data_IF_402899976166
#
_entry.id   IF_402899976166
#
_cell.length_a   1.000
_cell.length_b   1.000
_cell.length_c   1.000
_cell.angle_alpha   90.00
_cell.angle_beta   90.00
_cell.angle_gamma   90.00
#
_symmetry.space_group_name_H-M   'P 1'
#
loop_
_entity.id
_entity.type
_entity.pdbx_description
1 polymer ?
#
# COMPACT_ATOMS: atom_id res chain seq x y z
N UNK A 1 -27.95 33.32 -6.47
CA UNK A 1 -28.19 33.62 -5.12
C UNK A 1 -28.54 35.41 -5.00
N UNK A 2 -27.73 36.28 -5.63
CA UNK A 2 -27.45 37.40 -5.39
C UNK A 2 -28.86 38.51 -6.14
N UNK A 3 -28.98 38.19 -6.95
CA UNK A 3 -30.50 38.68 -7.32
C UNK A 3 -31.35 38.00 -7.13
N UNK A 4 -31.52 37.06 -5.83
CA UNK A 4 -32.90 36.73 -5.11
C UNK A 4 -32.57 37.87 -3.86
N UNK A 5 -31.28 37.67 -3.50
CA UNK A 5 -31.11 39.64 -2.34
C UNK A 5 -31.41 40.00 -2.86
N UNK A 6 -31.09 40.65 -4.13
CA UNK A 6 -31.02 41.91 -4.54
C UNK A 6 -33.23 42.17 -4.80
N UNK A 7 -33.92 40.94 -5.36
CA UNK A 7 -35.38 41.17 -4.71
C UNK A 7 -35.62 41.49 -4.23
N UNK A 8 -35.30 40.32 -2.67
CA UNK A 8 -36.14 41.17 -1.80
C UNK A 8 -35.88 41.90 -1.33
N UNK A 9 -34.88 42.40 -0.98
CA UNK A 9 -34.41 43.89 -0.61
C UNK A 9 -35.62 44.70 -1.55
N UNK A 10 -35.43 44.58 -2.48
CA UNK A 10 -36.81 45.68 -3.27
C UNK A 10 -38.47 45.23 -3.23
N UNK A 11 -38.58 44.10 -2.96
CA UNK A 11 -39.58 43.85 -2.35
C UNK A 11 -39.81 44.26 -0.44
N UNK A 12 -39.35 44.40 -0.13
CA UNK A 12 -38.92 44.96 1.46
C UNK A 12 -39.13 46.14 1.20
N UNK A 13 -38.71 47.09 0.34
CA UNK A 13 -38.95 48.42 0.06
C UNK A 13 -40.23 49.23 -0.25
N UNK A 14 -40.97 48.58 -1.01
CA UNK A 14 -41.85 48.41 -1.86
C UNK A 14 -43.42 47.56 -0.99
N UNK A 15 -42.81 47.25 0.06
CA UNK A 15 -43.66 46.63 0.94
C UNK A 15 -44.54 47.44 1.43
N UNK A 16 -46.28 47.19 1.52
CA UNK A 16 -47.13 47.46 2.24
C UNK A 16 -47.38 47.93 4.34
N UNK A 17 -47.57 48.71 4.84
CA UNK A 17 -47.31 48.95 5.67
C UNK A 17 -48.18 47.51 6.67
N UNK A 18 -47.63 47.48 7.82
CA UNK A 18 -48.74 46.27 7.93
C UNK A 18 -49.84 46.86 8.85
N UNK A 19 -51.30 45.88 8.41
CA UNK A 19 -52.47 46.65 8.73
C UNK A 19 -53.08 45.92 10.31
N UNK A 20 -51.89 44.85 10.48
CA UNK A 20 -52.10 43.72 11.17
C UNK A 20 -51.01 43.75 12.45
N UNK A 21 -50.55 44.26 13.92
CA UNK A 21 -49.96 44.20 14.80
C UNK A 21 -49.07 42.79 15.16
N UNK A 22 -49.84 41.55 14.65
CA UNK A 22 -49.50 40.48 14.31
C UNK A 22 -48.08 40.15 13.40
N UNK A 23 -48.32 40.93 12.01
CA UNK A 23 -47.38 40.92 10.58
C UNK A 23 -46.36 41.35 11.24
N UNK A 24 -45.17 40.28 11.32
CA UNK A 24 -43.68 40.87 11.17
C UNK A 24 -42.96 40.44 10.10
N UNK A 25 -43.36 40.59 8.90
CA UNK A 25 -42.56 40.09 7.74
C UNK A 25 -41.64 41.22 7.56
N UNK A 26 -42.14 42.64 7.48
CA UNK A 26 -40.71 43.57 6.98
C UNK A 26 -39.76 43.16 8.06
N UNK A 27 -40.51 43.15 9.43
CA UNK A 27 -39.26 43.59 10.70
C UNK A 27 -38.53 42.27 10.76
N UNK A 28 -38.92 41.09 10.14
CA UNK A 28 -38.09 39.67 10.42
C UNK A 28 -37.47 39.54 9.02
N UNK A 29 -37.84 40.30 7.85
CA UNK A 29 -37.30 39.80 6.32
C UNK A 29 -36.10 40.69 6.47
N UNK A 30 -36.13 42.10 7.37
CA UNK A 30 -34.97 43.07 7.00
C UNK A 30 -33.69 42.59 7.79
N UNK A 31 -33.99 42.02 8.99
CA UNK A 31 -32.91 40.94 9.57
C UNK A 31 -32.43 40.27 8.93
N UNK A 32 -33.25 38.91 8.23
CA UNK A 32 -32.77 38.15 7.36
C UNK A 32 -31.81 38.81 6.14
N UNK A 33 -32.39 39.81 5.94
CA UNK A 33 -31.82 40.42 4.34
C UNK A 33 -30.38 40.76 4.72
N UNK A 34 -29.96 41.66 5.79
CA UNK A 34 -29.06 42.13 6.38
C UNK A 34 -27.62 40.84 6.44
N UNK A 35 -28.35 39.58 7.13
CA UNK A 35 -27.23 38.34 7.51
C UNK A 35 -27.31 38.39 6.48
N UNK A 36 -28.17 37.69 5.19
CA UNK A 36 -28.31 37.17 3.92
C UNK A 36 -27.08 37.68 3.05
N UNK A 37 -27.26 39.02 2.93
CA UNK A 37 -26.20 40.31 2.20
C UNK A 37 -24.67 39.74 2.55
N UNK A 38 -24.46 39.68 4.08
CA UNK A 38 -22.99 39.20 4.52
C UNK A 38 -22.46 38.23 4.33
N UNK A 39 -23.19 37.23 4.61
CA UNK A 39 -23.14 35.77 4.43
C UNK A 39 -22.66 35.49 3.24
N UNK A 40 -24.00 36.39 1.68
CA UNK A 40 -23.15 36.06 0.45
C UNK A 40 -21.98 36.49 0.02
N UNK A 41 -21.69 38.12 0.85
CA UNK A 41 -20.36 38.79 0.83
C UNK A 41 -19.05 38.31 0.63
N UNK A 42 -19.02 37.90 2.21
CA UNK A 42 -18.43 36.20 2.48
C UNK A 42 -17.87 35.23 1.67
N UNK A 43 -19.02 34.35 1.31
CA UNK A 43 -19.20 33.72 0.32
C UNK A 43 -18.46 33.71 -1.06
N UNK A 44 -19.01 35.08 -1.57
CA UNK A 44 -18.41 35.93 -2.88
C UNK A 44 -17.25 35.97 -2.55
N UNK A 45 -16.55 36.73 -1.67
CA UNK A 45 -14.52 36.57 -1.24
C UNK A 45 -14.09 35.47 -1.32
N UNK A 46 -14.66 34.14 -0.95
CA UNK A 46 -14.07 33.10 -0.74
C UNK A 46 -13.82 32.32 -2.50
N UNK A 47 -15.24 32.48 -2.99
CA UNK A 47 -15.26 31.64 -4.44
C UNK A 47 -14.24 33.18 -5.36
N UNK A 48 -14.32 33.76 -5.42
CA UNK A 48 -12.86 34.95 -6.06
C UNK A 48 -11.70 34.59 -5.69
N UNK A 49 -11.22 34.35 -4.50
CA UNK A 49 -10.10 33.92 -4.10
C UNK A 49 -10.15 32.56 -4.64
N UNK A 50 -10.82 31.71 -4.34
CA UNK A 50 -11.15 29.96 -5.17
C UNK A 50 -10.50 30.35 -6.90
N UNK A 51 -11.17 30.75 -7.63
CA UNK A 51 -11.30 31.42 -8.99
C UNK A 51 -9.70 31.55 -8.97
N UNK A 52 -9.42 32.56 -8.18
CA UNK A 52 -7.62 33.18 -8.68
C UNK A 52 -6.73 32.20 -8.03
N UNK A 53 -6.66 31.33 -7.28
CA UNK A 53 -5.50 30.71 -7.48
C UNK A 53 -6.34 28.82 -8.50
N UNK A 54 -7.01 28.68 -8.70
CA UNK A 54 -7.41 28.41 -10.37
C UNK A 54 -6.48 28.56 -11.24
N UNK A 55 -6.93 29.76 -11.42
CA UNK A 55 -5.93 30.24 -12.69
C UNK A 55 -4.80 30.56 -12.72
N UNK A 56 -4.26 30.82 -11.09
CA UNK A 56 -2.83 31.01 -11.18
C UNK A 56 -1.96 29.20 -11.47
N UNK A 57 -2.76 28.33 -10.47
CA UNK A 57 -2.75 26.97 -10.87
C UNK A 57 -2.52 26.83 -12.73
N UNK A 58 -3.43 26.97 -13.32
CA UNK A 58 -3.41 26.32 -14.71
C UNK A 58 -2.78 27.56 -15.37
N UNK A 59 -2.50 28.82 -15.19
CA UNK A 59 -1.20 29.21 -15.83
C UNK A 59 -0.10 28.64 -15.50
N UNK A 60 0.42 28.32 -14.13
CA UNK A 60 2.04 28.21 -13.92
C UNK A 60 1.96 26.33 -14.71
N UNK A 61 1.35 25.17 -14.84
CA UNK A 61 1.14 24.27 -15.60
C UNK A 61 1.10 24.97 -16.86
N UNK A 62 0.62 25.64 -17.77
CA UNK A 62 0.48 26.15 -19.04
C UNK A 62 -1.14 25.21 -19.71
N UNK A 63 -2.16 24.80 -18.72
CA UNK A 63 -3.09 24.50 -19.16
C UNK A 63 -4.10 25.60 -19.68
N UNK A 64 -4.83 25.58 -20.59
CA UNK A 64 -6.00 26.22 -21.02
C UNK A 64 -7.42 26.24 -20.59
N UNK A 65 -7.40 26.89 -19.53
CA UNK A 65 -9.40 27.05 -18.95
C UNK A 65 -10.08 26.89 -20.17
N UNK A 66 -10.27 27.59 -21.10
CA UNK A 66 -11.11 27.44 -22.25
C UNK A 66 -11.58 25.98 -22.32
N UNK A 67 -10.80 24.70 -22.75
CA UNK A 67 -10.12 23.78 -22.90
C UNK A 67 -10.47 22.64 -21.85
N UNK A 68 -10.32 22.93 -20.52
CA UNK A 68 -10.11 21.59 -20.14
C UNK A 68 -11.08 22.51 -18.19
N UNK A 69 -12.08 21.81 -17.78
CA UNK A 69 -12.14 22.76 -16.65
C UNK A 69 -11.65 22.47 -15.53
N UNK A 70 -12.30 23.34 -14.26
CA UNK A 70 -11.32 23.23 -13.42
C UNK A 70 -11.82 21.45 -12.36
N UNK A 71 -13.17 21.16 -12.89
CA UNK A 71 -13.53 19.96 -11.76
C UNK A 71 -12.79 18.98 -12.55
N UNK A 72 -12.45 19.07 -14.22
CA UNK A 72 -11.79 17.82 -15.48
C UNK A 72 -10.61 17.14 -14.63
N UNK A 73 -9.90 18.80 -14.58
CA UNK A 73 -8.03 19.14 -14.32
C UNK A 73 -7.94 18.15 -12.56
N UNK A 74 -8.86 18.68 -11.92
CA UNK A 74 -8.60 18.03 -10.57
C UNK A 74 -8.79 16.58 -10.41
N UNK A 75 -9.86 15.79 -10.84
CA UNK A 75 -10.31 14.81 -11.43
C UNK A 75 -9.28 13.86 -11.69
N UNK A 76 -8.73 14.11 -13.26
CA UNK A 76 -7.56 13.85 -13.57
C UNK A 76 -6.42 13.95 -12.69
N UNK A 77 -6.14 14.87 -11.89
CA UNK A 77 -5.13 14.94 -10.87
C UNK A 77 -5.22 13.58 -9.78
N UNK A 78 -6.38 13.41 -9.38
CA UNK A 78 -6.88 12.75 -8.29
C UNK A 78 -6.70 11.21 -9.03
N UNK A 79 -7.23 11.09 -10.03
CA UNK A 79 -6.77 9.26 -10.65
C UNK A 79 -5.64 9.06 -10.82
N UNK A 80 -4.68 10.17 -11.40
CA UNK A 80 -2.98 10.51 -11.00
C UNK A 80 -2.51 9.73 -9.90
N UNK A 81 -2.82 10.32 -8.99
CA UNK A 81 -2.02 10.04 -7.93
C UNK A 81 -2.31 8.90 -7.36
N UNK A 82 -3.81 8.32 -7.10
CA UNK A 82 -4.34 6.89 -7.50
C UNK A 82 -3.58 6.02 -7.94
N UNK A 83 -3.23 6.00 -9.13
CA UNK A 83 -2.53 5.30 -10.20
C UNK A 83 -1.00 5.63 -9.80
N UNK A 84 -0.28 6.60 -9.17
CA UNK A 84 1.40 6.40 -9.33
C UNK A 84 0.92 5.36 -7.59
N UNK A 85 0.30 5.47 -6.59
CA UNK A 85 0.50 5.06 -5.44
C UNK A 85 0.08 3.87 -5.41
N UNK A 86 -0.82 3.33 -6.25
CA UNK A 86 -1.02 2.03 -6.34
C UNK A 86 0.29 1.24 -7.52
N UNK A 87 1.01 2.24 -8.22
CA UNK A 87 2.08 1.74 -9.32
C UNK A 87 2.97 1.72 -8.22
N UNK A 88 3.21 2.51 -6.84
CA UNK A 88 4.29 2.25 -6.42
C UNK A 88 4.58 0.73 -5.39
N UNK A 89 3.17 0.54 -4.49
CA UNK A 89 2.52 -0.60 -4.34
C UNK A 89 3.12 -1.88 -5.16
N UNK A 90 2.87 -1.96 -6.31
CA UNK A 90 2.94 -2.99 -7.13
C UNK A 90 4.54 -3.14 -7.23
N UNK A 91 5.26 -1.73 -8.00
CA UNK A 91 6.62 -2.29 -7.60
C UNK A 91 7.38 -2.70 -6.50
N UNK A 92 6.75 -2.51 -5.76
CA UNK A 92 7.44 -2.90 -4.04
C UNK A 92 7.34 -4.68 -4.32
N UNK A 93 5.82 -4.76 -4.66
CA UNK A 93 5.40 -6.42 -4.69
C UNK A 93 6.47 -7.28 -5.56
N UNK A 94 6.62 -6.55 -6.87
CA UNK A 94 7.68 -7.30 -8.08
C UNK A 94 9.09 -7.35 -7.13
N UNK A 95 9.52 -6.28 -6.99
CA UNK A 95 11.05 -6.50 -6.28
C UNK A 95 10.76 -7.65 -5.06
N UNK A 96 9.84 -7.86 -4.19
CA UNK A 96 9.68 -8.94 -3.11
C UNK A 96 9.93 -10.17 -4.00
N UNK A 97 9.19 -10.07 -4.76
CA UNK A 97 8.90 -12.06 -5.91
C UNK A 97 9.50 -12.12 -6.17
N UNK A 98 10.73 -11.12 -6.96
CA UNK A 98 11.80 -11.32 -7.76
C UNK A 98 12.98 -11.67 -6.61
N UNK A 99 12.94 -11.24 -5.36
CA UNK A 99 13.77 -11.45 -4.16
C UNK A 99 13.84 -12.91 -3.98
N UNK A 100 12.75 -13.27 -3.27
CA UNK A 100 11.92 -14.27 -3.47
C UNK A 100 12.28 -15.48 -4.49
N UNK A 101 11.92 -15.25 -5.33
CA UNK A 101 12.46 -16.45 -7.09
C UNK A 101 14.10 -16.52 -7.07
N UNK A 102 14.44 -15.43 -7.12
CA UNK A 102 16.09 -15.68 -6.88
C UNK A 102 16.55 -16.73 -5.55
N UNK A 103 16.20 -16.16 -4.51
CA UNK A 103 16.46 -16.98 -3.44
C UNK A 103 15.93 -18.54 -3.25
N UNK A 104 15.11 -18.97 -3.91
CA UNK A 104 14.77 -19.81 -4.39
C UNK A 104 15.54 -20.63 -5.34
N UNK A 105 15.85 -19.93 -6.71
CA UNK A 105 16.55 -20.63 -7.64
C UNK A 105 18.12 -21.19 -6.92
N UNK A 106 18.73 -20.23 -6.36
CA UNK A 106 20.14 -20.28 -5.63
C UNK A 106 19.82 -21.30 -4.64
N UNK A 107 18.69 -21.92 -3.64
CA UNK A 107 18.66 -22.93 -3.29
C UNK A 107 18.60 -24.37 -4.01
N UNK A 108 17.47 -23.99 -5.01
CA UNK A 108 17.65 -25.35 -5.95
C UNK A 108 18.70 -26.04 -6.46
N UNK A 109 19.51 -24.87 -6.81
CA UNK A 109 21.19 -24.85 -7.71
C UNK A 109 21.99 -25.11 -6.96
N UNK A 110 22.01 -25.29 -5.39
CA UNK A 110 22.44 -25.84 -4.33
C UNK A 110 22.16 -27.06 -3.80
N UNK A 111 20.77 -27.38 -3.88
CA UNK A 111 20.60 -28.29 -3.70
C UNK A 111 20.57 -29.93 -4.70
N UNK A 112 20.67 -29.35 -6.28
CA UNK A 112 21.03 -30.15 -7.42
C UNK A 112 22.37 -30.57 -7.57
N UNK A 113 23.55 -29.67 -6.85
CA UNK A 113 24.55 -29.63 -6.63
C UNK A 113 24.99 -30.69 -5.91
N UNK A 114 24.64 -30.39 -4.57
CA UNK A 114 24.96 -31.35 -3.59
C UNK A 114 24.50 -32.50 -3.48
N UNK A 115 23.07 -32.71 -4.54
CA UNK A 115 22.79 -34.31 -4.87
C UNK A 115 23.79 -35.21 -5.91
N UNK A 116 24.16 -34.44 -6.81
CA UNK A 116 25.02 -35.02 -7.61
C UNK A 116 26.61 -34.92 -7.52
N UNK A 117 26.69 -34.29 -6.12
CA UNK A 117 28.50 -34.41 -5.45
C UNK A 117 27.69 -35.93 -4.44
N UNK A 118 27.02 -35.77 -4.27
CA UNK A 118 26.32 -37.13 -3.37
C UNK A 118 26.44 -38.59 -4.45
N UNK A 119 25.95 -38.29 -5.70
CA UNK A 119 25.93 -39.38 -5.85
C UNK A 119 27.18 -39.60 -7.00
N UNK A 120 28.10 -38.83 -7.30
CA UNK A 120 29.80 -38.99 -7.67
C UNK A 120 30.23 -39.25 -6.95
N UNK A 121 30.19 -39.11 -4.81
CA UNK A 121 31.15 -39.91 -4.06
C UNK A 121 30.88 -41.12 -4.11
N UNK A 122 29.25 -41.80 -4.34
CA UNK A 122 28.87 -43.01 -3.61
C UNK A 122 29.36 -44.01 -4.71
N UNK A 123 29.48 -43.59 -6.21
CA UNK A 123 29.88 -44.13 -7.44
C UNK A 123 31.26 -44.35 -7.06
N UNK A 124 32.36 -43.59 -7.06
CA UNK A 124 33.41 -43.71 -6.80
C UNK A 124 34.45 -44.68 -5.48
N UNK A 125 33.03 -44.97 -4.63
CA UNK A 125 33.10 -45.75 -3.80
C UNK A 125 32.84 -47.09 -3.81
N UNK A 126 32.04 -47.36 -5.09
CA UNK A 126 31.58 -48.42 -5.80
C UNK A 126 33.11 -48.71 -7.11
N UNK A 127 33.42 -47.97 -7.66
CA UNK A 127 33.92 -48.65 -8.72
C UNK A 127 35.39 -49.00 -7.85
N UNK A 128 35.83 -48.28 -6.57
CA UNK A 128 36.99 -49.24 -5.86
C UNK A 128 36.22 -50.35 -5.82
N UNK A 129 35.33 -50.82 -5.85
CA UNK A 129 34.94 -52.35 -5.85
C UNK A 129 35.30 -53.20 -7.13
N UNK A 130 35.49 -52.29 -8.34
CA UNK A 130 35.37 -53.31 -9.86
C UNK A 130 37.19 -53.19 -10.48
N UNK A 131 37.80 -52.73 -9.83
CA UNK A 131 39.21 -52.42 -9.93
C UNK A 131 39.45 -53.94 -9.42
N UNK A 132 40.35 -54.61 -10.72
CA UNK A 132 40.39 -56.01 -10.29
C UNK A 132 41.69 -56.62 -10.22
N UNK A 133 42.34 -56.18 -9.05
CA UNK A 133 43.15 -56.92 -8.04
C UNK A 133 43.09 -56.85 -6.40
N UNK A 134 43.12 -58.26 -6.34
CA UNK A 134 41.97 -58.45 -4.97
C UNK A 134 43.15 -58.94 -3.78
N UNK A 135 43.18 -57.65 -3.43
CA UNK A 135 44.20 -57.47 -1.59
C UNK A 135 43.81 -56.29 -1.35
N UNK A 136 43.22 -55.35 -1.20
CA UNK A 136 42.89 -53.98 -0.85
C UNK A 136 41.46 -53.44 -0.24
N UNK A 137 40.26 -53.86 -1.01
CA UNK A 137 39.16 -53.99 -0.72
C UNK A 137 38.49 -53.66 0.61
N UNK A 138 38.97 -54.84 1.33
CA UNK A 138 38.51 -55.33 2.71
C UNK A 138 38.47 -54.38 3.89
N UNK A 139 39.59 -54.00 3.35
CA UNK A 139 40.66 -53.08 4.46
C UNK A 139 40.54 -51.32 4.14
N UNK A 140 40.24 -50.78 2.76
CA UNK A 140 39.63 -49.64 2.32
C UNK A 140 38.27 -49.85 2.73
N UNK A 141 37.34 -50.82 3.30
CA UNK A 141 35.76 -50.40 3.47
C UNK A 141 35.90 -50.74 5.14
N UNK A 142 36.83 -51.13 5.87
CA UNK A 142 36.89 -50.86 7.36
C UNK A 142 37.65 -49.89 7.32
N UNK A 143 38.57 -49.15 6.91
CA UNK A 143 38.97 -47.46 6.73
C UNK A 143 37.80 -46.60 6.71
N UNK A 144 36.65 -47.21 5.91
CA UNK A 144 36.17 -46.15 5.44
C UNK A 144 34.86 -46.02 6.47
N UNK A 145 34.67 -47.27 7.01
CA UNK A 145 33.82 -47.39 8.39
C UNK A 145 34.22 -46.72 9.71
N UNK A 146 35.57 -47.11 9.88
CA UNK A 146 36.38 -46.72 10.98
C UNK A 146 36.20 -44.75 11.09
N UNK A 147 36.88 -44.61 9.58
CA UNK A 147 36.75 -42.78 9.81
C UNK A 147 35.62 -42.46 9.66
N UNK A 148 34.25 -43.07 9.62
CA UNK A 148 33.20 -42.82 9.44
C UNK A 148 32.73 -42.44 8.00
N UNK A 149 33.66 -42.29 7.36
CA UNK A 149 33.55 -42.07 5.92
C UNK A 149 32.08 -42.64 5.56
N UNK A 150 31.81 -43.69 5.41
CA UNK A 150 30.57 -44.63 5.11
C UNK A 150 29.05 -44.42 5.85
N UNK A 151 29.34 -43.75 6.45
CA UNK A 151 27.84 -43.36 7.08
C UNK A 151 27.89 -41.48 7.03
N UNK A 152 28.49 -40.72 6.78
CA UNK A 152 28.69 -39.57 6.53
C UNK A 152 27.36 -38.74 6.10
N UNK A 153 26.62 -39.23 5.09
CA UNK A 153 25.40 -38.84 4.87
C UNK A 153 23.87 -39.45 5.42
N UNK A 154 24.39 -39.61 6.88
CA UNK A 154 22.55 -40.00 7.66
C UNK A 154 23.08 -38.75 8.83
N UNK A 155 23.63 -37.57 9.05
CA UNK A 155 24.13 -37.07 9.66
C UNK A 155 24.07 -35.20 9.73
N UNK A 156 23.31 -35.06 8.44
CA UNK A 156 22.37 -34.24 7.91
C UNK A 156 21.37 -34.07 8.55
N UNK A 157 21.49 -34.11 9.78
CA UNK A 157 19.89 -33.23 10.61
C UNK A 157 19.44 -32.04 9.76
N UNK A 158 18.59 -31.45 9.76
CA UNK A 158 18.15 -30.19 9.48
C UNK A 158 17.97 -29.46 10.94
N UNK A 159 18.26 -28.25 10.30
CA UNK A 159 18.11 -27.03 11.79
C UNK A 159 17.03 -27.45 12.72
N UNK A 160 17.45 -27.63 13.72
CA UNK A 160 16.15 -27.80 14.79
C UNK A 160 16.19 -25.88 14.77
N UNK A 161 15.00 -25.44 14.44
CA UNK A 161 14.86 -24.13 14.86
C UNK A 161 14.05 -24.36 15.97
N UNK A 162 15.21 -23.64 17.21
CA UNK A 162 14.85 -23.37 18.64
C UNK A 162 13.47 -22.73 18.52
N UNK A 163 12.62 -22.78 18.98
CA UNK A 163 11.67 -22.48 19.62
C UNK A 163 11.73 -21.72 20.41
N UNK A 164 11.65 -20.50 20.82
CA UNK A 164 11.78 -19.47 22.17
C UNK A 164 10.34 -19.91 22.81
N UNK A 165 9.87 -20.12 23.55
CA UNK A 165 8.57 -20.35 24.38
C UNK A 165 8.09 -18.66 24.64
N UNK A 166 7.10 -17.81 23.95
CA UNK A 166 7.00 -16.88 24.45
C UNK A 166 5.95 -17.09 25.69
N UNK A 167 6.23 -16.27 26.66
CA UNK A 167 5.55 -16.34 27.84
C UNK A 167 4.29 -15.89 27.53
N UNK A 168 2.89 -16.44 27.45
CA UNK A 168 1.64 -16.04 27.40
C UNK A 168 0.76 -16.19 28.63
N UNK A 169 1.07 -15.00 29.66
CA UNK A 169 0.53 -14.87 30.84
C UNK A 169 -1.22 -15.09 30.67
N UNK A 170 -1.84 -16.51 31.14
CA UNK A 170 -3.02 -16.74 31.54
C UNK A 170 -2.97 -15.30 32.93
N UNK A 171 -4.83 -14.81 32.73
CA UNK A 171 -5.54 -14.23 34.07
C UNK A 171 -6.54 -13.88 32.98
N UNK A 172 -7.61 -15.22 33.19
CA UNK A 172 -9.21 -15.07 33.27
C UNK A 172 -9.79 -15.90 34.13
N UNK A 173 -10.20 -14.31 35.16
CA UNK A 173 -11.16 -14.88 36.60
C UNK A 173 -12.24 -15.13 35.94
N UNK A 174 -12.51 -16.18 36.81
CA UNK A 174 -14.09 -16.68 36.58
C UNK A 174 -15.25 -16.08 37.47
N UNK A 175 -16.56 -16.43 37.63
CA UNK A 175 -17.58 -15.88 38.47
C UNK A 175 -17.92 -16.37 39.81
N UNK A 176 -18.36 -15.43 40.59
CA UNK A 176 -19.27 -15.61 41.60
C UNK A 176 -19.83 -14.36 41.69
#
# INVERSE_FOLDING_TARGET
MEGQIKQLGKDLETFPQPEDPHDKFVTKMSIFLVQAKEQFKELSTIHKSMENLYRDVMEYYAIDLKKISVEEFLTDLSNFKTMFTEAAKDNMRRKEMEEKQRRARIAQEKAEKEKLERQQKKKHLLDIKTEKDETGVMDSLLEALQSGAAFRDRRKRAPRFKNEPQNFSSTSTAPV
#
